data_IF_863654847730
#
_entry.id   IF_863654847730
#
_cell.length_a   1.000
_cell.length_b   1.000
_cell.length_c   1.000
_cell.angle_alpha   90.00
_cell.angle_beta   90.00
_cell.angle_gamma   90.00
#
_symmetry.space_group_name_H-M   'P 1'
#
loop_
_entity.id
_entity.type
_entity.pdbx_description
1 polymer ?
#
# COMPACT_ATOMS: atom_id res chain seq x y z
N UNK A 1 -18.07 39.63 -15.82
CA UNK A 1 -18.13 38.42 -16.84
C UNK A 1 -17.99 38.55 -18.28
N UNK A 2 -18.66 39.15 -18.88
CA UNK A 2 -18.36 39.18 -20.78
C UNK A 2 -16.92 39.56 -20.73
N UNK A 3 -16.13 40.95 -19.88
CA UNK A 3 -15.01 41.37 -20.31
C UNK A 3 -14.08 40.09 -20.36
N UNK A 4 -13.99 38.90 -19.35
CA UNK A 4 -12.61 38.62 -19.08
C UNK A 4 -13.02 37.10 -19.95
N UNK A 5 -13.81 36.82 -20.59
CA UNK A 5 -14.40 35.45 -21.02
C UNK A 5 -13.92 36.61 -22.62
N UNK A 6 -14.00 37.29 -23.08
CA UNK A 6 -13.60 37.95 -24.84
C UNK A 6 -12.33 38.44 -24.66
N UNK A 7 -11.24 38.65 -23.55
CA UNK A 7 -10.35 38.81 -23.17
C UNK A 7 -9.25 37.39 -23.24
N UNK A 8 -9.75 36.50 -22.86
CA UNK A 8 -9.14 34.83 -22.78
C UNK A 8 -9.24 34.40 -24.21
N UNK A 9 -10.77 34.63 -25.02
CA UNK A 9 -10.71 34.09 -26.30
C UNK A 9 -10.00 35.04 -26.87
N UNK A 10 -9.61 36.30 -26.79
CA UNK A 10 -8.83 36.95 -27.85
C UNK A 10 -7.37 36.65 -27.53
N UNK A 11 -6.92 36.23 -26.15
CA UNK A 11 -5.38 35.48 -26.09
C UNK A 11 -4.84 34.50 -26.35
N UNK A 12 -6.28 33.29 -26.22
CA UNK A 12 -6.86 32.35 -27.05
C UNK A 12 -5.95 32.31 -28.72
N UNK A 13 -6.96 33.34 -29.46
CA UNK A 13 -6.57 33.35 -30.48
C UNK A 13 -4.85 33.56 -30.67
N UNK A 14 -4.32 34.71 -30.39
CA UNK A 14 -3.16 35.19 -30.51
C UNK A 14 -2.10 34.34 -30.61
N UNK A 15 -2.10 33.72 -29.47
CA UNK A 15 -1.28 31.92 -29.17
C UNK A 15 -1.72 31.27 -30.39
N UNK A 16 -2.51 30.57 -30.95
CA UNK A 16 -2.84 29.83 -31.83
C UNK A 16 -2.34 30.40 -33.53
N UNK A 17 -2.38 31.67 -33.25
CA UNK A 17 -1.63 32.41 -34.48
C UNK A 17 -0.21 31.81 -34.27
N UNK A 18 0.44 32.24 -33.23
CA UNK A 18 1.78 32.14 -33.22
C UNK A 18 2.19 31.11 -33.22
N UNK A 19 1.64 29.27 -32.69
CA UNK A 19 2.10 28.35 -32.92
C UNK A 19 1.65 27.91 -34.75
N UNK A 20 0.36 28.59 -35.25
CA UNK A 20 0.69 28.28 -36.91
C UNK A 20 2.19 29.18 -37.80
N UNK A 21 2.50 30.27 -37.12
CA UNK A 21 3.19 30.68 -37.86
C UNK A 21 4.63 30.20 -37.84
N UNK A 22 4.77 29.31 -36.29
CA UNK A 22 5.96 28.46 -35.83
C UNK A 22 6.16 27.29 -36.78
N UNK A 23 5.04 26.60 -37.32
CA UNK A 23 4.67 25.12 -37.91
C UNK A 23 5.16 25.88 -39.33
N UNK A 24 4.34 27.16 -40.25
CA UNK A 24 4.88 27.37 -41.16
C UNK A 24 6.50 27.63 -41.29
N UNK A 25 7.08 28.21 -40.47
CA UNK A 25 8.72 28.42 -40.37
C UNK A 25 9.25 27.01 -40.71
N UNK A 26 8.78 26.05 -40.09
CA UNK A 26 9.37 24.85 -40.15
C UNK A 26 9.19 24.11 -41.22
N UNK A 27 8.08 24.22 -42.13
CA UNK A 27 7.95 23.47 -43.25
C UNK A 27 8.53 23.92 -43.91
N UNK A 28 8.60 25.59 -44.08
CA UNK A 28 9.85 26.43 -45.09
C UNK A 28 11.20 25.69 -44.89
N UNK A 29 11.66 25.82 -43.58
CA UNK A 29 12.79 25.34 -43.38
C UNK A 29 13.52 23.78 -43.77
N UNK A 30 12.28 22.92 -43.66
CA UNK A 30 12.22 21.59 -44.32
C UNK A 30 12.24 21.95 -46.20
N UNK A 31 11.42 22.19 -46.94
CA UNK A 31 10.93 22.86 -47.93
C UNK A 31 12.84 23.46 -48.75
N UNK A 32 13.52 24.29 -48.02
CA UNK A 32 14.97 24.93 -48.14
C UNK A 32 16.01 23.51 -48.16
N UNK A 33 15.37 22.89 -46.56
CA UNK A 33 16.79 22.28 -46.61
C UNK A 33 16.71 20.95 -47.73
N UNK A 34 15.41 20.68 -47.99
CA UNK A 34 15.44 19.71 -49.21
C UNK A 34 16.14 20.05 -50.88
N UNK A 35 16.26 21.11 -51.09
CA UNK A 35 17.13 21.86 -52.01
C UNK A 35 18.36 21.92 -51.75
N UNK A 36 18.87 22.18 -50.27
CA UNK A 36 20.20 22.37 -49.75
C UNK A 36 20.80 21.33 -48.75
N UNK A 37 20.84 20.24 -49.36
CA UNK A 37 20.37 18.92 -47.95
C UNK A 37 21.90 19.13 -46.97
N UNK A 38 22.89 19.87 -47.30
CA UNK A 38 24.36 20.16 -46.34
C UNK A 38 24.13 21.18 -46.06
N UNK A 39 23.55 22.38 -45.62
CA UNK A 39 23.27 23.56 -44.94
C UNK A 39 23.01 23.32 -43.47
N UNK A 40 24.28 23.15 -42.29
CA UNK A 40 24.47 23.48 -41.53
C UNK A 40 23.36 24.60 -40.90
N UNK A 41 23.41 25.68 -41.31
CA UNK A 41 22.40 26.80 -40.77
C UNK A 41 21.04 26.57 -41.12
N UNK A 42 20.60 25.68 -42.36
CA UNK A 42 18.71 25.66 -41.83
C UNK A 42 18.58 24.55 -41.01
N UNK A 43 19.47 23.53 -40.88
CA UNK A 43 18.99 22.46 -39.62
C UNK A 43 19.13 23.53 -38.23
N UNK A 44 19.98 24.05 -37.79
CA UNK A 44 20.14 25.39 -36.67
C UNK A 44 18.51 25.79 -36.56
N UNK A 45 18.34 26.23 -37.94
CA UNK A 45 16.78 26.98 -37.44
C UNK A 45 16.04 26.58 -37.24
N UNK A 46 15.96 25.06 -38.16
CA UNK A 46 14.65 24.16 -38.15
C UNK A 46 14.53 23.50 -36.70
N UNK A 47 15.95 23.51 -35.89
CA UNK A 47 15.92 23.22 -34.28
C UNK A 47 15.48 24.27 -33.62
N UNK A 48 15.57 25.30 -33.70
CA UNK A 48 15.52 26.33 -32.91
C UNK A 48 13.90 26.36 -32.82
N UNK A 49 13.06 26.51 -33.86
CA UNK A 49 11.44 26.45 -34.08
C UNK A 49 11.21 25.33 -33.51
N UNK A 50 11.72 23.94 -33.82
CA UNK A 50 11.08 22.97 -33.27
C UNK A 50 11.40 22.70 -31.60
N UNK A 51 12.35 23.43 -30.84
CA UNK A 51 12.62 23.70 -29.77
C UNK A 51 11.85 24.60 -29.01
N UNK A 52 11.04 25.90 -29.88
CA UNK A 52 10.26 26.71 -29.52
C UNK A 52 8.99 26.37 -29.35
N UNK A 53 8.67 25.73 -30.20
CA UNK A 53 7.29 24.92 -30.35
C UNK A 53 7.10 24.04 -29.39
N UNK A 54 7.69 22.95 -29.11
CA UNK A 54 8.06 22.06 -27.88
C UNK A 54 7.59 23.26 -26.61
N UNK A 55 8.48 24.19 -26.33
CA UNK A 55 8.21 25.03 -25.31
C UNK A 55 7.09 25.64 -25.34
N UNK A 56 6.25 25.95 -26.41
CA UNK A 56 5.14 26.73 -26.34
C UNK A 56 3.75 25.27 -25.94
N UNK A 57 4.18 24.40 -26.59
CA UNK A 57 3.13 22.75 -26.17
C UNK A 57 3.50 22.66 -24.78
N UNK A 58 4.72 22.55 -24.10
CA UNK A 58 4.86 22.39 -22.50
C UNK A 58 4.03 23.47 -21.95
N UNK A 59 4.45 24.73 -21.94
CA UNK A 59 3.56 25.99 -21.63
C UNK A 59 1.85 25.57 -21.66
N UNK A 60 1.26 25.07 -22.74
CA UNK A 60 -0.12 25.17 -22.67
C UNK A 60 -0.67 23.87 -21.97
N UNK A 61 0.11 22.46 -21.86
CA UNK A 61 -0.04 21.00 -21.15
C UNK A 61 0.36 21.54 -19.94
N UNK A 62 0.69 22.48 -19.51
CA UNK A 62 1.22 23.11 -17.95
C UNK A 62 -0.18 23.65 -17.70
N UNK A 63 -0.89 24.70 -18.13
CA UNK A 63 -1.70 25.35 -18.37
C UNK A 63 -3.02 24.36 -18.15
N UNK A 64 -3.28 23.71 -18.87
CA UNK A 64 -4.40 22.61 -18.91
C UNK A 64 -4.76 21.59 -17.82
N UNK A 65 -3.13 21.19 -17.08
CA UNK A 65 -3.08 20.16 -16.13
C UNK A 65 -3.38 21.71 -15.08
N UNK A 66 -2.95 22.95 -14.82
CA UNK A 66 -3.49 23.72 -13.94
C UNK A 66 -4.62 23.93 -13.79
N UNK A 67 -5.55 23.92 -15.32
CA UNK A 67 -7.01 23.99 -15.01
C UNK A 67 -7.84 22.70 -14.49
N UNK A 68 -7.14 22.04 -15.20
CA UNK A 68 -7.73 20.51 -14.68
C UNK A 68 -7.61 20.42 -12.81
N UNK A 69 -6.79 21.11 -11.77
CA UNK A 69 -6.26 21.37 -10.63
C UNK A 69 -7.38 22.66 -10.26
N UNK A 70 -8.47 23.11 -11.03
CA UNK A 70 -8.87 24.49 -10.30
C UNK A 70 -10.08 23.94 -10.25
N UNK A 71 -10.79 23.99 -8.86
CA UNK A 71 -11.91 24.14 -8.26
C UNK A 71 -12.37 25.19 -7.73
N UNK A 72 -12.33 26.16 -8.57
CA UNK A 72 -12.55 27.30 -7.46
C UNK A 72 -14.27 27.89 -7.43
N UNK A 73 -14.54 27.69 -6.11
CA UNK A 73 -16.14 27.68 -5.65
C UNK A 73 -17.08 28.88 -6.47
N UNK A 74 -16.76 30.25 -6.50
CA UNK A 74 -17.36 31.20 -7.41
C UNK A 74 -17.85 31.13 -8.48
N UNK A 75 -17.08 30.34 -9.43
CA UNK A 75 -17.04 30.22 -10.87
C UNK A 75 -17.33 28.87 -11.37
N UNK A 76 -17.64 28.04 -10.66
CA UNK A 76 -18.09 27.17 -10.90
C UNK A 76 -19.56 26.51 -11.46
N UNK A 77 -20.02 26.15 -12.61
CA UNK A 77 -21.55 25.93 -12.93
C UNK A 77 -22.05 25.06 -11.75
N UNK A 78 -23.57 25.05 -12.07
CA UNK A 78 -24.74 24.32 -11.07
C UNK A 78 -23.96 23.36 -10.47
N UNK A 79 -23.62 22.53 -11.26
CA UNK A 79 -23.31 20.97 -10.83
C UNK A 79 -21.54 20.48 -10.20
N UNK A 80 -20.86 22.12 -10.82
CA UNK A 80 -19.75 22.17 -9.98
C UNK A 80 -19.51 23.20 -8.52
N UNK A 81 -20.82 23.74 -8.76
CA UNK A 81 -21.27 24.23 -6.84
C UNK A 81 -21.49 23.13 -6.01
N UNK A 82 -22.53 22.41 -6.42
CA UNK A 82 -22.64 21.02 -5.60
C UNK A 82 -20.83 20.32 -5.11
N UNK A 83 -20.67 19.92 -6.01
CA UNK A 83 -19.23 19.10 -6.23
C UNK A 83 -18.48 20.16 -5.24
N UNK A 84 -17.98 21.21 -5.28
CA UNK A 84 -17.18 22.42 -4.40
C UNK A 84 -18.02 22.34 -3.10
N UNK A 85 -19.71 22.27 -2.83
CA UNK A 85 -20.09 22.20 -1.43
C UNK A 85 -19.76 21.38 -0.82
N UNK A 86 -19.61 19.86 -1.86
CA UNK A 86 -19.17 18.54 -1.04
C UNK A 86 -17.76 18.24 -0.86
N UNK A 87 -17.06 19.02 -1.64
CA UNK A 87 -15.71 19.20 -1.05
C UNK A 87 -14.89 19.62 -0.12
N UNK A 88 -16.27 20.76 0.17
CA UNK A 88 -15.56 21.83 1.42
C UNK A 88 -16.41 20.97 2.67
N UNK A 89 -17.66 20.22 2.62
CA UNK A 89 -18.18 19.93 3.51
C UNK A 89 -17.12 18.55 4.07
N UNK A 90 -16.30 17.72 3.10
CA UNK A 90 -15.13 16.65 3.08
C UNK A 90 -14.33 17.52 3.92
N UNK A 91 -13.73 18.52 3.42
CA UNK A 91 -12.81 19.32 3.76
C UNK A 91 -12.94 19.62 5.60
N UNK A 92 -13.66 19.80 5.46
CA UNK A 92 -14.42 20.11 7.23
C UNK A 92 -14.16 19.49 8.07
N UNK A 93 -14.56 18.30 7.45
CA UNK A 93 -14.48 16.64 8.29
C UNK A 93 -12.89 15.98 8.87
N UNK A 94 -12.37 16.48 7.12
CA UNK A 94 -10.94 16.05 7.22
C UNK A 94 -9.77 16.84 7.91
N UNK A 95 -10.34 18.23 8.01
CA UNK A 95 -9.36 19.11 8.69
C UNK A 95 -8.92 18.93 10.14
N UNK A 96 -7.55 18.44 10.50
CA UNK A 96 -7.60 18.27 12.21
C UNK A 96 -7.22 19.90 12.85
N UNK A 97 -8.32 19.97 13.39
CA UNK A 97 -8.08 21.26 14.33
C UNK A 97 -7.49 21.47 15.82
N UNK A 98 -7.53 20.34 16.27
CA UNK A 98 -6.90 19.75 17.54
C UNK A 98 -6.41 18.53 17.42
N UNK A 99 -5.02 18.28 18.16
CA UNK A 99 -4.08 16.96 18.51
C UNK A 99 -3.94 16.75 20.20
N UNK A 100 -3.97 15.82 20.59
CA UNK A 100 -3.72 15.83 21.95
C UNK A 100 -2.32 15.11 21.76
N UNK A 101 -0.93 15.22 22.32
CA UNK A 101 0.15 14.69 22.25
C UNK A 101 0.75 14.99 23.71
N UNK A 102 0.86 13.52 24.20
CA UNK A 102 1.24 13.86 25.69
C UNK A 102 1.01 14.40 26.68
N UNK A 103 -0.63 14.53 26.74
CA UNK A 103 -1.71 15.43 27.64
C UNK A 103 -1.42 16.55 27.41
N UNK A 104 -1.39 17.35 25.96
CA UNK A 104 -1.59 18.61 25.75
C UNK A 104 -1.71 18.43 24.59
N UNK A 105 -2.56 19.60 24.81
CA UNK A 105 -3.73 20.37 23.08
C UNK A 105 -3.21 21.19 22.42
N UNK A 106 -2.79 20.56 21.02
CA UNK A 106 -2.49 21.75 20.01
C UNK A 106 -2.86 21.77 19.23
N UNK A 107 -2.69 22.96 19.15
CA UNK A 107 -4.22 24.06 18.10
C UNK A 107 -3.79 24.54 16.60
N UNK A 108 -2.31 24.92 16.74
CA UNK A 108 -1.53 25.92 15.82
C UNK A 108 -1.81 24.93 14.59
N UNK A 109 -2.22 25.26 13.15
CA UNK A 109 -1.86 24.44 12.09
C UNK A 109 -0.29 24.17 11.79
N UNK A 110 0.84 25.03 11.92
CA UNK A 110 2.02 24.85 11.90
C UNK A 110 2.83 23.77 13.00
N UNK A 111 2.09 23.74 14.12
CA UNK A 111 2.45 23.02 15.39
C UNK A 111 1.88 20.99 14.97
N UNK A 112 0.99 21.40 14.67
CA UNK A 112 -0.17 20.36 14.39
C UNK A 112 0.39 18.98 13.21
N UNK A 113 1.15 19.89 11.83
CA UNK A 113 1.77 19.30 11.05
C UNK A 113 3.25 18.53 11.33
N UNK A 114 3.98 19.48 12.25
CA UNK A 114 5.18 18.75 12.60
C UNK A 114 5.23 18.51 13.34
N UNK A 115 3.77 17.79 14.30
CA UNK A 115 3.80 17.10 15.16
C UNK A 115 3.66 15.44 14.65
N UNK A 116 2.30 15.55 13.49
CA UNK A 116 2.63 14.74 12.13
C UNK A 116 3.59 14.05 11.87
N UNK A 117 4.41 14.83 11.25
CA UNK A 117 5.67 14.34 10.61
C UNK A 117 6.34 13.53 11.17
N UNK A 118 6.74 14.30 12.63
CA UNK A 118 7.40 13.56 13.49
C UNK A 118 7.28 11.85 13.95
N UNK A 119 5.95 12.25 14.16
CA UNK A 119 5.22 10.54 14.54
C UNK A 119 5.22 9.49 13.32
N UNK A 120 5.25 10.01 12.01
CA UNK A 120 5.28 9.39 10.95
C UNK A 120 6.42 9.17 10.68
N UNK A 121 7.44 9.83 10.83
CA UNK A 121 9.07 9.58 10.65
C UNK A 121 9.35 9.05 11.11
N UNK A 122 9.33 8.84 12.48
CA UNK A 122 9.70 7.91 13.75
C UNK A 122 9.14 6.57 13.31
N UNK A 123 7.71 6.55 13.45
CA UNK A 123 6.79 5.51 13.20
C UNK A 123 7.44 4.60 11.94
N UNK A 124 8.27 4.74 10.61
CA UNK A 124 8.79 4.61 9.78
C UNK A 124 10.25 4.41 9.15
N UNK A 125 11.21 4.91 10.43
CA UNK A 125 12.45 4.50 10.78
C UNK A 125 13.15 3.39 11.50
N UNK A 126 13.40 2.12 10.70
CA UNK A 126 14.02 0.71 10.65
C UNK A 126 15.04 1.35 11.73
N UNK A 127 14.84 0.17 13.22
CA UNK A 127 16.10 0.26 13.90
C UNK A 127 16.82 -0.70 13.25
N UNK A 128 18.11 -0.62 13.91
CA UNK A 128 19.40 -1.73 13.22
C UNK A 128 18.75 -3.51 13.57
N UNK A 129 19.17 -4.07 12.26
CA UNK A 129 18.69 -5.08 12.60
C UNK A 129 19.69 -6.72 12.39
N UNK A 130 19.89 -7.36 12.84
CA UNK A 130 20.42 -8.20 13.15
C UNK A 130 20.00 -9.37 11.72
N UNK A 131 20.76 -9.79 10.33
CA UNK A 131 20.40 -9.92 9.31
C UNK A 131 20.97 -11.63 9.53
N UNK A 132 21.65 -11.99 10.31
CA UNK A 132 22.21 -13.11 10.39
C UNK A 132 21.53 -13.92 11.93
N UNK A 133 20.62 -13.41 12.79
CA UNK A 133 19.66 -13.73 13.17
C UNK A 133 18.18 -13.95 12.29
N UNK A 134 18.05 -12.86 11.71
CA UNK A 134 17.16 -13.38 10.58
C UNK A 134 16.58 -14.37 9.80
N UNK A 135 17.92 -14.88 9.21
CA UNK A 135 18.71 -15.95 8.38
C UNK A 135 18.75 -17.15 8.97
N UNK A 136 18.92 -17.15 10.41
CA UNK A 136 18.67 -18.15 11.04
C UNK A 136 17.37 -19.00 11.20
N UNK A 137 16.67 -17.90 11.81
CA UNK A 137 14.66 -17.76 12.16
C UNK A 137 14.72 -17.98 10.74
N UNK A 138 14.55 -17.87 9.54
CA UNK A 138 13.89 -18.33 7.95
C UNK A 138 14.73 -19.75 7.98
N UNK A 139 15.85 -19.86 8.20
CA UNK A 139 16.06 -21.60 7.91
C UNK A 139 15.53 -22.45 8.56
N UNK A 140 15.00 -22.15 9.56
CA UNK A 140 13.62 -23.45 10.78
C UNK A 140 12.75 -22.71 9.86
N UNK A 141 11.72 -21.73 10.15
CA UNK A 141 10.69 -21.55 9.94
C UNK A 141 10.17 -21.13 8.86
N UNK A 142 11.05 -21.03 7.97
CA UNK A 142 10.57 -20.27 6.49
C UNK A 142 9.56 -20.53 5.89
N UNK A 143 8.85 -20.37 4.57
CA UNK A 143 7.47 -20.96 4.12
C UNK A 143 8.49 -21.86 3.11
N UNK A 144 7.91 -22.99 2.34
CA UNK A 144 8.50 -24.17 1.65
C UNK A 144 9.19 -23.27 0.24
N UNK A 145 10.20 -24.23 -0.23
CA UNK A 145 10.47 -23.35 -1.63
C UNK A 145 9.38 -23.33 -2.82
N UNK A 146 8.98 -22.84 -3.45
CA UNK A 146 7.94 -22.66 -4.89
C UNK A 146 8.32 -24.26 -5.68
N UNK A 147 7.74 -25.03 -6.45
CA UNK A 147 8.44 -25.77 -7.40
C UNK A 147 8.55 -24.91 -8.95
N UNK A 148 9.55 -25.42 -9.71
CA UNK A 148 10.70 -24.85 -10.50
C UNK A 148 9.26 -24.10 -11.74
N UNK A 149 8.25 -25.01 -11.91
CA UNK A 149 7.13 -24.07 -12.74
C UNK A 149 6.94 -22.86 -11.85
N UNK A 150 6.55 -22.54 -10.88
CA UNK A 150 6.02 -21.18 -10.21
C UNK A 150 7.18 -20.28 -10.52
N UNK A 151 8.47 -20.62 -10.19
CA UNK A 151 10.05 -19.97 -10.45
C UNK A 151 9.98 -19.33 -11.86
N UNK A 152 9.40 -20.42 -13.27
CA UNK A 152 9.45 -19.68 -14.11
C UNK A 152 8.48 -18.68 -14.17
N UNK A 153 7.11 -18.98 -14.08
CA UNK A 153 6.13 -17.83 -14.01
C UNK A 153 6.20 -16.54 -13.48
N UNK A 154 7.38 -16.65 -12.23
CA UNK A 154 7.86 -15.34 -11.60
C UNK A 154 8.71 -14.70 -12.50
N UNK A 155 9.48 -15.43 -13.29
CA UNK A 155 10.96 -14.65 -13.59
C UNK A 155 10.23 -14.55 -15.28
N UNK A 156 9.12 -14.95 -15.69
CA UNK A 156 9.06 -14.94 -17.66
C UNK A 156 9.19 -13.40 -17.67
N UNK A 157 9.29 -13.29 -19.09
CA UNK A 157 9.11 -11.36 -19.42
C UNK A 157 7.81 -11.11 -19.38
N UNK A 158 7.74 -9.86 -19.44
CA UNK A 158 6.16 -9.00 -18.88
C UNK A 158 5.86 -9.01 -20.65
N UNK A 159 4.49 -9.08 -20.70
CA UNK A 159 3.81 -9.28 -21.63
C UNK A 159 3.15 -8.16 -22.16
N UNK A 160 2.55 -7.90 -23.32
CA UNK A 160 1.77 -6.79 -23.47
C UNK A 160 0.35 -7.17 -23.03
N UNK A 161 -0.04 -8.31 -23.01
CA UNK A 161 -1.30 -8.50 -22.29
C UNK A 161 -1.41 -8.19 -20.65
N UNK A 162 0.01 -8.77 -19.91
CA UNK A 162 -0.41 -8.24 -18.54
C UNK A 162 -0.51 -6.58 -18.47
N UNK A 163 0.45 -5.80 -19.45
CA UNK A 163 0.70 -4.56 -19.30
C UNK A 163 -1.11 -3.82 -19.58
N UNK A 164 -1.50 -4.86 -20.29
CA UNK A 164 -2.77 -4.02 -20.87
C UNK A 164 -3.78 -4.13 -20.37
N UNK A 165 -3.59 -5.56 -19.38
CA UNK A 165 -4.76 -6.25 -19.00
C UNK A 165 -4.61 -5.76 -17.36
N UNK A 166 -3.85 -4.45 -16.47
CA UNK A 166 -3.38 -4.18 -15.61
C UNK A 166 -3.59 -2.69 -15.69
N UNK A 167 -3.56 -1.82 -17.27
CA UNK A 167 -4.36 -0.57 -17.54
C UNK A 167 -5.62 -0.90 -17.64
N UNK A 168 -6.58 -1.69 -18.10
CA UNK A 168 -7.62 -2.16 -17.98
C UNK A 168 -8.24 -2.21 -16.20
N UNK A 169 -7.95 -2.76 -15.87
CA UNK A 169 -8.40 -3.41 -14.90
C UNK A 169 -8.76 -2.18 -13.39
N UNK A 170 -7.89 -0.95 -13.78
CA UNK A 170 -7.68 -0.23 -13.14
C UNK A 170 -9.13 0.44 -12.49
N UNK A 171 -9.42 0.93 -11.57
CA UNK A 171 -10.48 1.80 -11.04
C UNK A 171 -10.09 2.99 -11.57
N UNK A 172 -11.30 3.66 -11.90
CA UNK A 172 -11.39 4.77 -12.74
C UNK A 172 -11.85 5.99 -11.30
N UNK A 173 -11.30 7.57 -11.60
CA UNK A 173 -11.96 8.46 -10.69
C UNK A 173 -11.04 7.91 -8.98
N UNK A 174 -9.94 7.81 -9.28
CA UNK A 174 -8.95 7.64 -8.25
C UNK A 174 -7.87 8.60 -7.83
N UNK A 175 -7.43 9.03 -6.92
CA UNK A 175 -6.60 10.32 -6.67
C UNK A 175 -4.98 9.44 -7.60
N UNK A 176 -4.40 10.45 -8.55
CA UNK A 176 -2.77 10.31 -9.02
C UNK A 176 -1.73 10.06 -8.36
N UNK A 177 -1.29 10.08 -7.83
CA UNK A 177 0.40 10.14 -7.60
C UNK A 177 0.88 11.86 -7.33
N UNK A 178 2.32 12.06 -6.99
CA UNK A 178 3.10 13.32 -7.41
C UNK A 178 3.24 14.02 -9.01
N UNK A 179 2.68 12.89 -9.57
CA UNK A 179 3.03 13.23 -11.13
C UNK A 179 1.25 14.15 -11.76
N UNK A 180 0.74 13.52 -10.83
CA UNK A 180 -0.70 13.97 -11.59
C UNK A 180 -1.71 13.04 -12.14
N UNK A 181 -1.41 12.01 -13.08
CA UNK A 181 -1.25 11.37 -14.09
C UNK A 181 -3.01 9.86 -13.38
N UNK A 182 -3.77 10.31 -13.55
CA UNK A 182 -4.99 9.37 -13.59
C UNK A 182 -4.80 7.93 -14.24
N UNK A 183 -5.83 7.08 -13.94
CA UNK A 183 -5.75 5.77 -14.08
C UNK A 183 -6.42 5.79 -15.69
N UNK A 184 -7.51 7.33 -15.92
CA UNK A 184 -8.02 7.46 -17.08
C UNK A 184 -6.87 7.84 -17.70
N UNK A 185 -5.45 8.62 -17.86
CA UNK A 185 -5.00 8.93 -18.69
C UNK A 185 -4.18 7.82 -19.08
N UNK A 186 -3.66 7.04 -18.63
CA UNK A 186 -3.47 5.42 -19.08
C UNK A 186 -4.48 4.32 -19.84
N UNK A 187 -5.39 4.91 -19.60
CA UNK A 187 -6.98 3.93 -19.88
C UNK A 187 -7.50 4.31 -21.78
N UNK A 188 -6.65 5.84 -22.29
CA UNK A 188 -7.14 6.51 -23.04
C UNK A 188 -6.17 6.16 -23.80
N UNK A 189 -5.37 6.49 -23.09
CA UNK A 189 -3.41 6.27 -24.32
C UNK A 189 -2.54 4.94 -24.40
N UNK A 190 -3.67 4.16 -23.84
CA UNK A 190 -3.33 2.51 -24.07
C UNK A 190 -2.25 2.31 -25.05
N UNK A 191 -2.72 2.60 -26.23
CA UNK A 191 -2.57 1.92 -27.66
C UNK A 191 -0.79 2.40 -27.67
N UNK A 192 -0.51 3.76 -27.01
CA UNK A 192 0.71 4.38 -27.19
C UNK A 192 1.52 3.81 -25.72
N UNK A 193 1.31 3.35 -24.86
CA UNK A 193 2.13 3.51 -23.70
C UNK A 193 2.51 1.61 -23.60
N UNK A 194 1.53 0.94 -23.71
CA UNK A 194 1.81 -0.54 -23.71
C UNK A 194 2.92 -0.85 -24.08
N UNK A 195 3.32 -0.04 -24.93
CA UNK A 195 5.19 -0.74 -25.46
C UNK A 195 6.11 -0.28 -24.46
N UNK A 196 5.96 1.03 -24.75
CA UNK A 196 7.23 1.36 -23.49
C UNK A 196 7.18 1.33 -22.29
N UNK A 197 6.12 1.31 -21.38
CA UNK A 197 5.83 0.66 -20.36
C UNK A 197 6.42 -0.97 -20.22
N UNK A 198 5.91 -1.92 -20.96
CA UNK A 198 6.53 -3.31 -21.00
C UNK A 198 8.34 -3.10 -21.47
N UNK A 199 8.98 -2.75 -22.16
CA UNK A 199 9.89 -2.37 -22.00
C UNK A 199 10.91 -1.72 -20.69
N UNK A 200 9.97 -0.79 -20.03
CA UNK A 200 10.70 -0.21 -18.59
C UNK A 200 10.88 -1.23 -17.29
N UNK A 201 9.08 -2.04 -17.33
CA UNK A 201 8.65 -3.08 -16.56
C UNK A 201 9.87 -4.47 -16.52
N UNK A 202 10.29 -4.45 -17.96
CA UNK A 202 11.30 -5.72 -18.05
C UNK A 202 12.43 -5.33 -17.86
N UNK A 203 12.87 -4.10 -18.09
CA UNK A 203 14.42 -3.60 -17.91
C UNK A 203 14.41 -3.82 -16.18
N UNK A 204 13.64 -3.53 -15.74
CA UNK A 204 13.20 -3.49 -14.10
C UNK A 204 13.59 -5.05 -13.83
N UNK A 205 12.67 -5.78 -14.04
CA UNK A 205 12.91 -7.06 -13.96
C UNK A 205 13.97 -7.55 -13.70
N UNK A 206 14.78 -7.33 -15.15
CA UNK A 206 16.37 -7.30 -15.75
C UNK A 206 17.60 -6.93 -14.79
N UNK A 207 17.01 -5.95 -13.52
CA UNK A 207 17.88 -5.40 -12.82
C UNK A 207 18.17 -4.13 -12.56
N UNK A 208 17.89 -3.71 -13.88
CA UNK A 208 18.21 -2.21 -14.03
C UNK A 208 17.45 -1.81 -13.57
N UNK A 209 17.61 0.44 -13.05
CA UNK A 209 17.34 1.15 -12.19
C UNK A 209 15.15 1.45 -12.65
N UNK A 210 14.96 1.95 -11.54
CA UNK A 210 13.50 2.09 -11.91
C UNK A 210 13.70 3.19 -11.43
N UNK A 211 12.31 4.04 -12.36
CA UNK A 211 12.18 5.78 -12.73
C UNK A 211 12.22 6.25 -10.98
N UNK A 212 13.06 7.35 -10.62
CA UNK A 212 13.20 8.05 -9.64
C UNK A 212 12.08 8.64 -9.09
N UNK A 213 10.57 8.81 -9.53
CA UNK A 213 9.46 9.23 -9.28
C UNK A 213 8.97 7.70 -8.87
N UNK A 214 9.15 6.70 -8.95
CA UNK A 214 8.28 5.64 -8.18
C UNK A 214 8.81 5.75 -6.97
N UNK A 215 9.87 5.92 -6.47
CA UNK A 215 9.93 6.32 -4.76
C UNK A 215 9.72 7.23 -4.16
N UNK A 216 8.73 8.59 -4.91
CA UNK A 216 8.07 9.68 -3.97
C UNK A 216 7.12 9.35 -4.22
N UNK A 217 6.39 9.52 -2.80
CA UNK A 217 5.13 9.30 -2.43
C UNK A 217 4.03 10.74 -1.72
N UNK A 218 2.46 10.70 -1.82
CA UNK A 218 2.39 11.58 -0.91
C UNK A 218 1.34 10.60 -0.12
N UNK A 219 1.77 10.92 1.13
CA UNK A 219 0.65 10.41 1.87
C UNK A 219 -0.52 11.18 2.64
N UNK A 220 -1.39 10.64 2.53
CA UNK A 220 -2.95 11.46 3.26
C UNK A 220 -3.46 10.80 4.11
N UNK A 221 -3.59 11.14 5.44
CA UNK A 221 -4.15 10.64 6.39
C UNK A 221 -5.70 10.74 6.46
N UNK A 222 -5.95 9.36 6.54
CA UNK A 222 -7.76 9.28 6.96
C UNK A 222 -7.68 8.69 8.13
N UNK A 223 -8.58 9.33 8.91
CA UNK A 223 -9.06 9.43 10.59
C UNK A 223 -9.79 7.92 10.68
N UNK A 224 -9.65 6.88 11.30
CA UNK A 224 -10.32 5.86 11.65
C UNK A 224 -11.71 5.81 12.06
N UNK A 225 -11.85 6.80 12.65
CA UNK A 225 -13.52 7.39 12.88
C UNK A 225 -13.46 8.50 13.08
N UNK A 226 -14.40 9.59 12.63
CA UNK A 226 -15.22 10.35 12.94
C UNK A 226 -14.84 11.24 14.46
N UNK A 227 -15.00 10.34 15.40
CA UNK A 227 -14.71 10.62 16.96
C UNK A 227 -13.50 10.71 17.47
N UNK A 228 -12.45 10.32 17.17
CA UNK A 228 -11.47 9.86 17.57
C UNK A 228 -10.15 10.79 16.82
N UNK A 229 -10.55 11.86 16.32
CA UNK A 229 -9.28 13.08 15.85
C UNK A 229 -8.68 13.73 16.41
N UNK A 230 -8.50 13.59 17.93
CA UNK A 230 -7.52 14.48 18.26
C UNK A 230 -6.44 13.34 18.64
N UNK A 231 -6.08 12.00 18.38
CA UNK A 231 -5.12 11.17 18.61
C UNK A 231 -4.33 10.79 17.52
N UNK A 232 -2.74 11.20 17.04
CA UNK A 232 -2.05 10.32 16.30
C UNK A 232 -2.17 9.06 15.60
N UNK A 233 -2.48 8.28 16.45
CA UNK A 233 -2.48 6.91 16.33
C UNK A 233 -3.54 6.45 15.19
N UNK A 234 -5.17 6.90 15.76
CA UNK A 234 -6.05 6.86 14.82
C UNK A 234 -6.17 7.19 13.69
N UNK A 235 -4.66 7.76 12.95
CA UNK A 235 -4.96 8.33 11.56
C UNK A 235 -4.31 6.88 10.48
N UNK A 236 -5.19 6.48 9.83
CA UNK A 236 -4.39 5.75 8.58
C UNK A 236 -3.44 6.64 7.82
N UNK A 237 -1.69 6.09 7.40
CA UNK A 237 -1.43 6.34 6.20
C UNK A 237 -2.02 6.25 5.27
N UNK A 238 -2.74 6.93 3.93
CA UNK A 238 -2.65 6.23 2.45
C UNK A 238 -1.80 6.68 1.84
N UNK A 239 -0.96 5.70 0.66
CA UNK A 239 -0.25 6.28 -0.14
C UNK A 239 -0.48 6.43 -1.73
N UNK A 240 -0.56 8.13 -2.12
CA UNK A 240 -0.52 8.16 -3.35
C UNK A 240 0.08 7.97 -4.16
N UNK A 241 0.67 6.72 -4.63
CA UNK A 241 1.43 6.41 -6.01
C UNK A 241 1.07 6.38 -7.05
N UNK A 242 1.70 7.07 -7.74
CA UNK A 242 2.20 6.68 -8.85
C UNK A 242 1.37 5.67 -10.26
N UNK A 243 0.49 6.02 -11.16
CA UNK A 243 -0.06 5.25 -11.94
C UNK A 243 0.70 3.93 -12.58
N UNK A 244 1.78 4.50 -13.28
CA UNK A 244 2.74 3.31 -13.67
C UNK A 244 3.67 2.56 -12.79
N UNK A 245 3.91 2.94 -11.73
CA UNK A 245 4.52 2.25 -10.54
C UNK A 245 2.89 1.50 -10.47
N UNK A 246 1.61 1.64 -10.03
CA UNK A 246 1.04 0.46 -9.84
C UNK A 246 0.70 -0.41 -11.04
N UNK A 247 0.83 -0.05 -12.44
CA UNK A 247 0.63 -1.20 -13.16
C UNK A 247 1.30 -2.03 -12.93
N UNK A 248 3.14 -1.87 -12.99
CA UNK A 248 4.20 -2.47 -12.20
C UNK A 248 3.74 -3.50 -11.58
N UNK A 249 3.43 -2.68 -10.05
CA UNK A 249 3.33 -3.41 -8.69
C UNK A 249 1.80 -4.51 -8.60
N UNK A 250 1.11 -4.19 -10.14
CA UNK A 250 -0.03 -4.92 -10.26
C UNK A 250 -0.12 -6.69 -10.80
N UNK A 251 0.65 -6.01 -11.68
CA UNK A 251 1.16 -6.97 -12.15
C UNK A 251 2.17 -8.30 -12.02
N UNK A 252 3.42 -7.94 -11.01
CA UNK A 252 3.98 -8.86 -9.82
C UNK A 252 3.29 -9.34 -8.97
N UNK A 253 1.80 -8.53 -8.49
CA UNK A 253 0.92 -8.87 -7.41
C UNK A 253 0.26 -10.11 -8.14
N UNK A 254 -0.25 -9.82 -9.64
CA UNK A 254 -0.99 -11.07 -10.01
C UNK A 254 -0.16 -12.12 -10.62
N UNK A 255 1.05 -11.95 -10.25
CA UNK A 255 1.87 -12.99 -10.46
C UNK A 255 2.26 -14.28 -9.38
N UNK A 256 2.31 -12.95 -8.40
CA UNK A 256 2.53 -13.70 -6.92
C UNK A 256 1.42 -14.17 -6.26
N UNK A 257 -0.05 -13.77 -6.26
CA UNK A 257 -1.07 -14.38 -6.28
C UNK A 257 -1.24 -15.59 -6.62
N UNK A 258 -0.83 -16.09 -7.94
CA UNK A 258 -1.50 -17.36 -8.54
C UNK A 258 -0.32 -18.57 -7.69
N UNK A 259 0.77 -18.11 -7.37
CA UNK A 259 1.55 -19.22 -6.60
C UNK A 259 1.76 -19.37 -4.82
N UNK A 260 1.21 -17.76 -4.12
CA UNK A 260 0.88 -17.78 -3.11
C UNK A 260 -0.70 -18.50 -2.56
N UNK A 261 -1.57 -18.93 -3.70
CA UNK A 261 -2.78 -19.12 -3.42
C UNK A 261 -2.44 -20.82 -3.15
N UNK A 262 -1.14 -21.61 -3.81
CA UNK A 262 -0.91 -23.21 -3.46
C UNK A 262 0.06 -23.03 -2.10
N UNK A 263 0.77 -21.99 -1.67
CA UNK A 263 1.44 -22.20 -0.55
C UNK A 263 1.19 -22.11 0.78
N UNK A 264 0.40 -20.57 0.96
CA UNK A 264 -0.56 -19.86 2.02
C UNK A 264 -1.77 -21.06 2.83
N UNK A 265 -1.99 -21.29 3.74
CA UNK A 265 -2.91 -22.28 4.45
C UNK A 265 -4.27 -21.64 3.98
N UNK A 266 -5.02 -22.70 4.03
CA UNK A 266 -6.83 -22.20 3.85
C UNK A 266 -6.93 -20.89 4.99
N UNK A 267 -6.61 -21.52 6.31
CA UNK A 267 -6.71 -20.85 7.56
C UNK A 267 -6.48 -19.07 7.73
N UNK A 268 -6.17 -18.82 6.58
CA UNK A 268 -6.03 -17.12 5.78
C UNK A 268 -6.69 -16.64 4.86
N UNK A 269 -7.85 -15.77 5.09
CA UNK A 269 -8.94 -15.71 3.98
C UNK A 269 -8.34 -14.53 3.38
N UNK A 270 -7.55 -13.84 4.00
CA UNK A 270 -7.49 -11.79 3.10
C UNK A 270 -6.74 -12.25 1.88
N UNK A 271 -7.03 -11.77 1.03
CA UNK A 271 -6.31 -11.18 0.09
C UNK A 271 -5.94 -12.58 -1.06
N UNK A 272 -6.23 -13.56 -0.87
CA UNK A 272 -6.14 -14.62 -1.95
C UNK A 272 -7.50 -15.00 -2.53
N UNK A 273 -7.42 -15.14 -3.53
CA UNK A 273 -8.98 -15.82 -5.03
C UNK A 273 -9.62 -17.12 -4.02
N UNK A 274 -10.89 -17.02 -4.18
CA UNK A 274 -11.84 -18.12 -3.41
C UNK A 274 -11.72 -18.15 -1.96
N UNK A 275 -11.61 -17.15 -1.52
CA UNK A 275 -11.41 -17.31 0.25
C UNK A 275 -12.29 -16.26 0.83
N UNK A 276 -13.14 -16.78 1.59
CA UNK A 276 -14.16 -15.53 2.11
C UNK A 276 -14.18 -14.98 3.37
N UNK A 277 -14.49 -14.47 3.89
CA UNK A 277 -14.64 -14.31 5.35
C UNK A 277 -15.31 -14.82 6.06
N UNK A 278 -16.97 -15.04 5.29
CA UNK A 278 -17.93 -16.11 5.96
C UNK A 278 -17.56 -17.31 6.41
N UNK A 279 -16.78 -17.88 5.91
CA UNK A 279 -16.14 -18.93 6.47
C UNK A 279 -15.40 -18.93 7.40
N UNK A 280 -14.78 -18.14 7.51
CA UNK A 280 -13.71 -17.68 8.73
C UNK A 280 -15.00 -17.81 10.01
N UNK A 281 -15.83 -16.66 9.34
CA UNK A 281 -16.88 -16.36 10.89
C UNK A 281 -17.54 -17.74 10.87
N UNK A 282 -17.79 -18.50 9.94
CA UNK A 282 -18.96 -19.48 10.27
C UNK A 282 -17.79 -20.64 11.45
N UNK A 283 -16.69 -20.61 10.89
CA UNK A 283 -15.63 -21.67 11.16
C UNK A 283 -15.67 -21.28 12.87
N UNK A 284 -15.37 -19.89 13.34
CA UNK A 284 -15.81 -19.45 14.87
C UNK A 284 -16.60 -19.74 15.23
N UNK A 285 -18.32 -20.09 14.57
CA UNK A 285 -19.55 -19.58 15.21
C UNK A 285 -19.28 -21.62 15.65
N UNK A 286 -18.88 -22.48 14.79
CA UNK A 286 -19.11 -23.88 14.66
C UNK A 286 -18.39 -24.08 15.82
N UNK A 287 -17.12 -23.57 16.20
CA UNK A 287 -16.06 -24.23 17.54
C UNK A 287 -16.87 -23.45 18.58
N UNK A 288 -17.71 -22.40 18.75
CA UNK A 288 -18.12 -22.20 19.81
C UNK A 288 -19.62 -23.02 20.43
N UNK A 289 -20.57 -23.23 19.06
CA UNK A 289 -21.47 -24.15 19.43
C UNK A 289 -20.88 -25.67 20.33
N UNK A 290 -20.03 -25.89 19.69
CA UNK A 290 -19.55 -27.20 19.89
C UNK A 290 -19.29 -26.92 21.24
N UNK A 291 -18.29 -25.90 21.79
CA UNK A 291 -17.98 -25.73 23.08
C UNK A 291 -19.00 -25.16 24.29
N UNK A 292 -20.20 -25.03 23.59
CA UNK A 292 -20.99 -25.14 24.32
C UNK A 292 -22.03 -26.14 24.75
N UNK A 293 -21.45 -27.01 24.09
CA UNK A 293 -22.44 -28.72 24.33
C UNK A 293 -21.00 -29.45 25.16
N UNK A 294 -19.19 -28.96 25.12
CA UNK A 294 -19.09 -29.67 25.45
C UNK A 294 -18.68 -29.20 27.07
N UNK A 295 -19.30 -28.89 28.24
CA UNK A 295 -19.33 -28.36 29.36
C UNK A 295 -17.73 -28.22 30.07
N UNK A 296 -17.03 -29.82 29.69
CA UNK A 296 -16.14 -29.71 30.61
C UNK A 296 -14.53 -29.25 29.52
N UNK A 297 -14.66 -28.82 28.69
CA UNK A 297 -13.57 -28.05 28.28
C UNK A 297 -13.29 -26.62 28.26
N UNK A 298 -12.21 -26.58 28.92
CA UNK A 298 -11.46 -24.98 29.14
C UNK A 298 -10.97 -24.67 27.77
N UNK A 299 -11.23 -23.46 27.39
CA UNK A 299 -10.66 -22.95 25.81
C UNK A 299 -11.15 -21.01 26.13
N UNK A 300 -10.00 -20.28 25.32
CA UNK A 300 -10.36 -19.36 25.05
C UNK A 300 -10.08 -18.56 23.41
N UNK A 301 -10.88 -17.96 22.97
CA UNK A 301 -11.00 -17.34 22.08
C UNK A 301 -10.00 -15.89 22.10
N UNK A 302 -8.91 -15.75 21.43
CA UNK A 302 -8.41 -14.63 21.34
C UNK A 302 -8.35 -13.98 20.36
N UNK A 303 -9.09 -12.70 19.87
CA UNK A 303 -8.99 -11.54 18.86
C UNK A 303 -7.90 -10.84 19.10
N UNK A 304 -6.47 -11.31 18.29
CA UNK A 304 -5.69 -10.32 18.73
C UNK A 304 -5.53 -8.94 17.48
N UNK A 305 -5.17 -8.04 18.41
CA UNK A 305 -5.11 -6.67 17.67
C UNK A 305 -3.70 -6.63 17.46
N UNK A 306 -3.37 -6.40 15.94
CA UNK A 306 -2.03 -5.97 15.56
C UNK A 306 -1.19 -4.36 15.56
N UNK A 307 -0.31 -4.05 16.23
CA UNK A 307 -0.24 -2.74 16.54
C UNK A 307 0.43 -2.13 14.87
N UNK A 308 -0.51 -1.41 13.84
CA UNK A 308 0.04 -1.05 12.75
C UNK A 308 0.69 -2.26 11.96
N UNK A 309 0.17 -3.54 11.92
CA UNK A 309 1.12 -4.45 11.72
C UNK A 309 1.91 -3.98 10.02
N UNK A 310 1.06 -3.25 8.77
CA UNK A 310 1.87 -3.01 7.53
C UNK A 310 2.64 -2.07 7.93
N UNK A 311 2.48 -1.15 8.67
CA UNK A 311 4.09 -0.08 8.92
C UNK A 311 4.99 -0.49 9.44
N UNK A 312 4.88 -1.87 10.45
CA UNK A 312 5.75 -1.90 10.98
C UNK A 312 7.10 -3.51 10.37
N UNK A 313 6.60 -3.63 9.30
CA UNK A 313 6.88 -4.98 8.78
C UNK A 313 8.51 -4.57 8.32
N UNK A 314 9.69 -5.52 8.79
CA UNK A 314 10.87 -5.38 7.98
C UNK A 314 11.02 -5.86 7.15
N UNK A 315 11.33 -4.55 5.67
CA UNK A 315 12.11 -5.22 4.36
C UNK A 315 12.96 -6.09 4.32
N UNK A 316 14.12 -6.46 5.06
CA UNK A 316 15.14 -7.24 4.85
C UNK A 316 14.51 -8.32 5.32
N UNK A 317 13.70 -8.32 5.95
CA UNK A 317 12.96 -10.33 6.58
C UNK A 317 11.80 -10.20 5.60
N UNK A 318 11.08 -9.29 4.98
CA UNK A 318 10.05 -9.77 3.97
C UNK A 318 10.88 -10.35 2.52
N UNK A 319 11.87 -9.37 2.10
CA UNK A 319 13.36 -9.76 0.94
C UNK A 319 13.61 -11.09 0.91
N UNK A 320 14.29 -11.67 2.27
CA UNK A 320 14.84 -12.72 2.93
C UNK A 320 13.91 -13.77 2.60
N UNK A 321 12.75 -13.93 3.47
CA UNK A 321 11.78 -14.47 3.10
C UNK A 321 11.23 -15.32 1.74
N UNK A 322 11.15 -13.88 0.90
CA UNK A 322 10.79 -14.29 -0.52
C UNK A 322 12.25 -15.09 -1.36
N UNK A 323 13.31 -14.80 -0.83
CA UNK A 323 14.84 -15.45 -1.44
C UNK A 323 14.48 -16.73 -0.78
N UNK A 324 14.07 -17.07 0.25
CA UNK A 324 14.25 -18.48 0.87
C UNK A 324 12.99 -18.81 0.29
N UNK A 325 11.84 -18.70 -0.20
CA UNK A 325 10.79 -19.30 -1.06
C UNK A 325 11.03 -19.38 -2.38
N UNK A 326 12.45 -18.79 -3.00
CA UNK A 326 12.95 -19.12 -3.83
C UNK A 326 11.95 -18.86 -5.40
N UNK A 327 11.67 -17.11 -5.08
CA UNK A 327 11.13 -16.46 -5.98
C UNK A 327 11.73 -16.40 -7.21
N UNK A 328 13.38 -16.33 -7.55
CA UNK A 328 13.96 -16.01 -8.85
C UNK A 328 14.45 -14.73 -8.56
N UNK A 329 15.11 -14.32 -9.43
CA UNK A 329 16.49 -13.31 -9.34
C UNK A 329 15.44 -12.10 -9.79
N UNK A 330 14.63 -12.12 -11.00
CA UNK A 330 14.02 -11.20 -11.83
C UNK A 330 12.73 -10.97 -11.08
N UNK A 331 12.69 -11.47 -10.26
CA UNK A 331 11.70 -11.35 -9.49
C UNK A 331 11.85 -10.43 -8.28
N UNK A 332 13.17 -10.87 -7.62
CA UNK A 332 13.53 -10.27 -6.21
C UNK A 332 13.79 -9.23 -6.98
N UNK A 333 14.52 -9.03 -8.43
CA UNK A 333 14.61 -7.49 -8.70
C UNK A 333 13.42 -6.41 -9.10
N UNK A 334 12.53 -6.35 -9.15
CA UNK A 334 11.26 -6.45 -9.21
C UNK A 334 10.56 -5.52 -8.27
N UNK A 335 11.17 -6.52 -6.78
CA UNK A 335 10.86 -6.46 -5.58
C UNK A 335 11.35 -5.47 -4.68
N UNK A 336 12.53 -5.24 -5.29
CA UNK A 336 13.80 -5.00 -5.07
C UNK A 336 13.52 -3.07 -5.27
N UNK A 337 13.24 -3.04 -6.50
CA UNK A 337 12.81 -1.80 -7.48
C UNK A 337 11.62 -1.17 -6.34
N UNK A 338 10.59 -2.12 -5.83
CA UNK A 338 9.35 -1.17 -5.30
C UNK A 338 9.79 -0.65 -3.73
N UNK A 339 10.52 -1.77 -3.20
CA UNK A 339 10.97 -1.72 -1.90
C UNK A 339 12.27 -1.28 -1.72
N UNK A 340 13.00 -0.17 -2.11
CA UNK A 340 14.19 0.32 -1.77
C UNK A 340 14.71 1.45 -1.26
N UNK A 341 14.31 2.70 -1.91
CA UNK A 341 14.46 3.66 -1.12
C UNK A 341 13.48 4.51 -1.62
N UNK A 342 12.76 4.85 -0.18
CA UNK A 342 11.62 5.87 -0.68
C UNK A 342 11.14 6.46 0.28
N UNK A 343 10.40 7.83 -0.65
CA UNK A 343 10.56 9.24 0.21
C UNK A 343 9.11 9.49 -0.11
N UNK A 344 8.51 10.21 1.15
CA UNK A 344 7.25 10.31 1.01
C UNK A 344 7.27 11.50 1.63
N UNK A 345 5.92 12.32 1.05
CA UNK A 345 5.86 14.40 1.73
C UNK A 345 3.90 13.60 2.38
N UNK A 346 4.01 13.97 3.37
CA UNK A 346 2.54 14.10 4.33
C UNK A 346 2.01 15.28 3.76
N UNK A 347 0.90 15.24 3.75
CA UNK A 347 -0.40 16.00 3.26
C UNK A 347 -1.49 16.41 4.35
N UNK A 348 -1.00 17.37 5.13
CA UNK A 348 -1.71 18.06 6.31
C UNK A 348 -2.58 19.03 6.18
N UNK A 349 -4.15 18.86 6.13
CA UNK A 349 -4.78 20.03 6.12
C UNK A 349 -4.80 20.89 4.72
N UNK A 350 -4.40 19.79 3.62
CA UNK A 350 -4.05 20.41 2.17
C UNK A 350 -2.80 21.09 1.90
N UNK A 351 -1.48 21.29 3.10
CA UNK A 351 -0.59 21.45 2.66
C UNK A 351 0.64 20.32 2.88
N UNK A 352 1.36 20.48 1.69
CA UNK A 352 2.55 19.07 2.04
C UNK A 352 3.78 19.24 2.94
N UNK A 353 4.51 18.71 3.87
CA UNK A 353 5.05 18.92 4.48
C UNK A 353 6.62 18.62 4.07
N UNK A 354 7.72 18.57 4.69
CA UNK A 354 9.06 18.37 3.92
C UNK A 354 9.00 16.79 3.83
N UNK A 355 9.83 16.28 3.10
CA UNK A 355 10.39 14.95 2.73
C UNK A 355 10.77 14.36 3.90
N UNK A 356 10.49 12.86 4.18
CA UNK A 356 11.40 11.92 5.01
C UNK A 356 11.36 10.32 4.19
N UNK A 357 12.78 9.88 4.85
CA UNK A 357 12.61 8.74 3.99
C UNK A 357 11.57 7.38 4.78
N UNK A 358 11.04 6.53 4.56
CA UNK A 358 10.39 4.99 4.94
C UNK A 358 11.56 4.04 4.41
N UNK A 359 11.79 3.49 5.65
CA UNK A 359 12.64 2.49 5.92
C UNK A 359 12.07 0.97 6.17
N UNK A 360 10.86 1.06 6.59
CA UNK A 360 10.16 -0.06 7.17
C UNK A 360 8.56 0.21 6.55
N UNK A 361 7.72 -0.75 6.71
CA UNK A 361 6.29 -0.97 6.26
C UNK A 361 6.05 -1.06 4.50
N UNK A 362 4.82 -1.58 4.76
CA UNK A 362 4.31 -2.10 3.49
C UNK A 362 3.14 -0.80 3.06
N UNK A 363 3.56 -0.26 1.96
CA UNK A 363 2.58 0.71 1.28
C UNK A 363 1.20 0.69 1.06
N UNK A 364 0.72 1.63 1.82
CA UNK A 364 -0.57 1.35 1.77
C UNK A 364 -1.35 2.08 0.62
N UNK A 365 -2.16 0.88 -0.15
CA UNK A 365 -2.58 1.15 -1.79
C UNK A 365 -1.84 0.80 -3.30
N UNK A 366 -0.27 0.20 -2.43
CA UNK A 366 0.28 -0.50 -3.88
C UNK A 366 -0.57 -1.55 -3.77
N UNK A 367 -0.72 -1.97 -4.81
CA UNK A 367 -1.54 -3.47 -5.06
C UNK A 367 -0.50 -4.75 -4.53
N UNK A 368 1.11 -4.80 -4.70
CA UNK A 368 1.49 -5.77 -4.45
C UNK A 368 1.10 -6.01 -2.52
N UNK A 369 1.19 -4.61 -1.81
CA UNK A 369 1.56 -5.08 -0.35
C UNK A 369 0.93 -5.73 0.43
N UNK A 370 -0.33 -6.14 -0.10
CA UNK A 370 -0.83 -6.98 0.98
C UNK A 370 -0.52 -8.67 0.57
N UNK A 371 -0.47 -9.22 -0.73
CA UNK A 371 0.61 -10.24 -0.49
C UNK A 371 2.20 -10.60 -0.37
N UNK A 372 2.48 -9.49 -0.36
CA UNK A 372 3.97 -9.38 0.75
C UNK A 372 3.61 -10.04 2.05
N UNK A 373 2.72 -8.66 3.06
CA UNK A 373 2.19 -8.90 4.19
C UNK A 373 1.46 -10.62 4.06
N UNK A 374 0.99 -10.74 3.53
CA UNK A 374 0.24 -12.15 4.09
C UNK A 374 1.28 -13.54 3.91
N UNK A 375 2.50 -13.22 3.08
CA UNK A 375 3.21 -14.26 3.21
C UNK A 375 4.29 -13.98 4.51
N UNK A 376 4.38 -12.86 4.90
CA UNK A 376 4.97 -12.38 6.12
C UNK A 376 4.34 -13.21 7.60
N UNK A 377 3.25 -13.04 7.62
CA UNK A 377 2.56 -13.44 8.24
C UNK A 377 2.65 -15.29 8.67
N UNK A 378 2.02 -15.42 7.52
CA UNK A 378 2.60 -16.94 7.03
C UNK A 378 3.26 -17.50 7.84
N UNK A 379 4.81 -17.24 7.97
CA UNK A 379 5.58 -17.85 8.67
C UNK A 379 5.17 -17.82 10.16
N UNK A 380 4.37 -16.55 11.02
CA UNK A 380 3.97 -16.75 12.26
C UNK A 380 2.86 -17.32 12.38
N UNK A 381 2.20 -17.65 11.10
CA UNK A 381 0.84 -19.17 11.26
C UNK A 381 0.92 -20.11 11.66
N UNK A 382 2.50 -20.68 10.70
CA UNK A 382 2.87 -21.83 10.67
C UNK A 382 3.48 -22.26 11.71
N UNK A 383 4.55 -21.39 12.68
CA UNK A 383 4.88 -21.28 13.94
C UNK A 383 3.90 -21.65 14.71
N UNK A 384 2.97 -20.79 14.70
CA UNK A 384 2.07 -21.57 15.70
C UNK A 384 0.83 -23.07 15.46
N UNK A 385 1.05 -23.35 14.00
CA UNK A 385 0.82 -24.71 13.69
C UNK A 385 0.89 -25.74 14.18
N UNK A 386 2.57 -25.59 13.99
CA UNK A 386 3.43 -26.69 14.15
C UNK A 386 3.91 -26.64 15.77
N UNK A 387 3.86 -25.81 16.35
CA UNK A 387 3.60 -26.09 17.56
C UNK A 387 2.68 -26.93 18.64
N UNK A 388 3.27 -27.86 19.14
CA UNK A 388 2.38 -28.86 20.12
C UNK A 388 2.39 -28.66 21.05
N UNK A 389 3.24 -27.44 21.83
CA UNK A 389 2.70 -26.75 23.16
C UNK A 389 1.32 -25.88 23.19
N UNK A 390 1.22 -25.38 21.74
CA UNK A 390 -0.37 -24.62 21.70
C UNK A 390 -1.02 -25.71 21.46
N UNK A 391 -1.81 -25.87 22.10
CA UNK A 391 -3.16 -26.53 21.65
C UNK A 391 -4.56 -25.77 21.39
N UNK A 392 -4.74 -26.63 20.10
CA UNK A 392 -6.22 -25.60 19.47
C UNK A 392 -7.44 -26.87 20.10
N UNK A 393 -8.75 -26.41 19.60
CA UNK A 393 -9.44 -26.73 19.56
C UNK A 393 -9.87 -27.93 18.90
N UNK A 394 -9.91 -29.18 19.37
CA UNK A 394 -9.86 -30.63 18.44
C UNK A 394 -11.56 -30.75 17.99
N UNK A 395 -11.57 -30.97 16.61
CA UNK A 395 -12.99 -31.07 16.43
C UNK A 395 -12.73 -32.68 14.94
N UNK A 396 -12.79 -33.71 15.83
CA UNK A 396 -12.92 -35.34 14.70
C UNK A 396 -11.34 -35.69 15.14
N UNK A 397 -10.82 -35.42 13.97
CA UNK A 397 -9.34 -35.66 13.68
C UNK A 397 -8.37 -34.51 13.84
N UNK A 398 -9.16 -33.16 13.76
CA UNK A 398 -8.62 -32.11 13.21
C UNK A 398 -8.46 -31.27 14.76
N UNK A 399 -7.33 -30.55 14.55
CA UNK A 399 -7.02 -29.01 15.63
C UNK A 399 -7.14 -28.51 14.75
N UNK A 400 -8.23 -27.30 15.35
CA UNK A 400 -8.25 -25.79 15.42
C UNK A 400 -7.70 -24.55 16.44
N UNK A 401 -6.50 -24.25 15.73
CA UNK A 401 -5.34 -23.07 16.41
C UNK A 401 -6.20 -22.10 15.89
N UNK A 402 -6.38 -21.70 14.94
CA UNK A 402 -5.96 -19.78 14.53
C UNK A 402 -6.63 -19.77 13.16
N UNK A 403 -7.53 -18.76 12.62
CA UNK A 403 -8.11 -18.39 11.94
C UNK A 403 -7.55 -16.52 11.15
N UNK A 404 -7.22 -16.52 10.28
CA UNK A 404 -6.87 -14.43 10.09
C UNK A 404 -7.54 -14.40 9.09
N UNK A 405 -7.80 -13.04 8.54
CA UNK A 405 -8.13 -12.09 7.70
C UNK A 405 -6.99 -11.49 7.47
N UNK A 406 -5.74 -11.08 7.24
CA UNK A 406 -5.30 -10.01 6.60
C UNK A 406 -4.41 -10.14 8.36
N UNK A 407 -4.30 -8.93 8.83
CA UNK A 407 -3.98 -7.87 10.04
C UNK A 407 -4.78 -9.03 10.97
N UNK A 408 -6.09 -9.09 11.05
CA UNK A 408 -7.27 -9.49 12.11
C UNK A 408 -6.70 -11.10 11.83
N UNK A 409 -6.31 -11.82 13.34
CA UNK A 409 -6.18 -12.59 13.87
C UNK A 409 -6.49 -13.43 14.77
N UNK A 410 -7.77 -14.50 14.52
CA UNK A 410 -8.51 -15.09 15.70
C UNK A 410 -7.68 -16.38 16.08
N UNK A 411 -7.30 -16.89 17.73
CA UNK A 411 -6.39 -17.97 17.84
C UNK A 411 -7.47 -18.55 18.49
N UNK A 412 -8.22 -19.72 18.88
CA UNK A 412 -8.71 -20.66 19.04
C UNK A 412 -8.17 -21.69 20.37
N UNK A 413 -7.95 -21.72 21.31
CA UNK A 413 -7.07 -22.50 22.03
C UNK A 413 -7.60 -23.31 23.19
N UNK A 414 -6.96 -24.55 23.44
CA UNK A 414 -7.29 -24.93 24.97
C UNK A 414 -5.99 -25.18 25.69
N UNK A 415 -6.04 -25.30 27.34
CA UNK A 415 -5.04 -25.11 28.23
C UNK A 415 -5.25 -23.62 28.27
N UNK A 416 -5.99 -23.03 28.32
CA UNK A 416 -6.15 -21.41 28.12
C UNK A 416 -5.05 -20.74 28.96
N UNK A 417 -4.05 -20.80 30.07
CA UNK A 417 -3.04 -20.41 30.29
C UNK A 417 -1.72 -21.00 29.72
N UNK A 418 -1.23 -22.08 29.85
CA UNK A 418 0.19 -22.86 28.83
C UNK A 418 -0.09 -22.12 27.67
N UNK A 419 -0.88 -22.46 26.38
CA UNK A 419 -1.26 -22.28 25.22
C UNK A 419 -0.99 -21.16 24.93
N UNK A 420 -2.00 -20.10 25.25
CA UNK A 420 -1.77 -18.33 25.31
C UNK A 420 -0.63 -18.08 25.75
N UNK A 421 0.38 -18.29 26.89
CA UNK A 421 1.30 -18.07 27.28
C UNK A 421 2.08 -18.34 26.28
N UNK A 422 2.46 -19.98 25.62
CA UNK A 422 3.17 -20.10 24.43
C UNK A 422 3.06 -19.45 23.05
N UNK A 423 2.18 -18.87 22.82
CA UNK A 423 1.20 -18.14 21.98
C UNK A 423 1.72 -17.02 21.50
N UNK A 424 2.03 -16.44 22.96
CA UNK A 424 2.67 -14.73 22.94
C UNK A 424 4.25 -14.82 22.91
N UNK A 425 4.80 -16.12 23.29
CA UNK A 425 6.32 -16.30 23.19
C UNK A 425 6.65 -16.56 21.70
N UNK A 426 6.10 -17.20 20.92
CA UNK A 426 6.08 -17.61 19.36
C UNK A 426 5.60 -15.87 18.55
N UNK A 427 4.91 -15.36 18.97
CA UNK A 427 4.02 -13.81 18.51
C UNK A 427 5.63 -12.91 18.89
N UNK A 428 6.07 -12.94 20.10
CA UNK A 428 7.11 -12.03 20.58
C UNK A 428 8.29 -12.25 19.60
N UNK A 429 8.78 -13.93 19.52
CA UNK A 429 10.11 -14.29 18.84
C UNK A 429 9.60 -13.56 17.30
N UNK A 430 9.01 -13.99 16.68
CA UNK A 430 8.51 -13.44 15.31
C UNK A 430 8.52 -11.75 15.14
N UNK A 431 7.79 -11.67 16.25
CA UNK A 431 7.98 -9.65 16.02
C UNK A 431 9.39 -9.06 16.51
N UNK A 432 9.94 -10.40 17.12
CA UNK A 432 11.77 -9.39 17.14
C UNK A 432 12.60 -9.39 15.99
N UNK A 433 12.54 -10.74 14.47
CA UNK A 433 12.78 -10.28 13.84
C UNK A 433 11.70 -9.77 12.12
N UNK A 434 10.65 -9.97 12.49
CA UNK A 434 9.52 -9.30 11.78
C UNK A 434 9.36 -8.10 11.58
N UNK A 435 9.18 -7.52 12.83
CA UNK A 435 8.43 -6.51 13.31
C UNK A 435 7.13 -6.04 13.76
N UNK A 436 6.43 -7.77 13.63
CA UNK A 436 4.89 -7.98 14.28
C UNK A 436 5.14 -7.36 15.50
N UNK A 437 3.92 -6.39 16.30
CA UNK A 437 3.63 -6.03 17.71
C UNK A 437 2.34 -6.13 18.00
N UNK A 438 1.96 -7.17 19.04
CA UNK A 438 0.76 -7.47 19.65
C UNK A 438 0.37 -5.81 20.31
N UNK A 439 -1.03 -5.58 19.64
CA UNK A 439 -1.60 -4.51 21.28
C UNK A 439 -2.38 -5.45 22.14
N UNK A 440 -1.93 -5.61 22.98
CA UNK A 440 -2.21 -6.13 24.07
C UNK A 440 -3.73 -5.74 24.71
N UNK A 441 -3.86 -4.40 24.79
CA UNK A 441 -4.80 -3.47 24.94
C UNK A 441 -6.04 -3.50 24.51
N UNK A 442 -6.25 -3.50 23.04
CA UNK A 442 -6.73 -3.53 22.30
C UNK A 442 -6.92 -5.50 21.63
N UNK A 443 -6.82 -6.56 22.34
CA UNK A 443 -6.89 -7.95 22.18
C UNK A 443 -7.56 -8.27 23.16
N UNK A 444 -8.50 -8.60 22.70
CA UNK A 444 -9.78 -9.54 23.31
C UNK A 444 -9.51 -10.90 23.36
N UNK A 445 -9.95 -11.20 24.81
CA UNK A 445 -10.24 -12.91 24.87
C UNK A 445 -11.61 -12.88 25.39
N UNK A 446 -12.35 -14.55 25.09
CA UNK A 446 -13.36 -14.52 25.35
C UNK A 446 -13.02 -16.01 26.08
N UNK A 447 -13.78 -16.22 27.12
CA UNK A 447 -13.38 -17.88 28.00
C UNK A 447 -14.54 -18.51 27.97
N UNK A 448 -14.37 -19.70 28.21
CA UNK A 448 -14.96 -20.74 27.99
C UNK A 448 -14.47 -22.17 29.69
N UNK A 449 -14.95 -21.69 30.55
CA UNK A 449 -15.32 -22.57 31.67
C UNK A 449 -14.05 -22.04 32.36
N UNK A 450 -13.48 -21.23 32.60
CA UNK A 450 -12.20 -20.85 33.91
C UNK A 450 -13.10 -20.98 35.07
N UNK A 451 -12.57 -21.19 36.13
CA UNK A 451 -12.98 -20.91 37.39
C UNK A 451 -12.34 -19.76 37.72
N UNK A 452 -12.76 -18.60 38.65
CA UNK A 452 -12.50 -17.49 39.18
C UNK A 452 -10.73 -17.16 39.16
N UNK A 453 -10.70 -18.31 40.03
CA UNK A 453 -8.92 -18.27 40.19
C UNK A 453 -8.12 -18.16 38.82
N UNK A 454 -8.34 -18.94 37.86
CA UNK A 454 -8.13 -19.49 36.81
C UNK A 454 -8.08 -17.95 35.62
N UNK A 455 -9.13 -17.23 35.97
CA UNK A 455 -9.13 -16.08 35.66
C UNK A 455 -8.41 -14.85 35.41
N UNK A 456 -7.97 -14.77 36.94
CA UNK A 456 -7.28 -13.95 37.68
C UNK A 456 -5.67 -14.59 37.39
N UNK A 457 -5.42 -15.69 37.09
CA UNK A 457 -3.98 -16.30 36.97
C UNK A 457 -3.85 -15.83 35.40
N UNK A 458 -4.51 -16.12 34.67
CA UNK A 458 -4.95 -15.88 32.98
C UNK A 458 -4.41 -14.58 32.76
N UNK A 459 -4.98 -13.46 33.29
CA UNK A 459 -4.74 -12.14 33.00
C UNK A 459 -3.35 -11.69 33.68
N UNK A 460 -2.57 -12.18 34.82
CA UNK A 460 -1.84 -11.70 35.36
C UNK A 460 -0.53 -12.10 34.73
N UNK A 461 -0.73 -13.72 34.20
CA UNK A 461 0.48 -14.34 33.48
C UNK A 461 0.55 -13.89 31.45
N UNK A 462 -0.91 -12.86 30.97
CA UNK A 462 -0.58 -12.96 29.79
C UNK A 462 -1.01 -11.72 29.76
N UNK A 463 -0.98 -10.94 30.33
CA UNK A 463 -1.62 -9.18 30.66
C UNK A 463 -2.57 -9.16 29.63
N UNK A 464 -3.66 -9.96 28.95
CA UNK A 464 -4.24 -9.85 27.98
C UNK A 464 -5.80 -9.48 29.20
N UNK A 465 -6.74 -8.86 27.99
CA UNK A 465 -8.30 -8.37 28.95
C UNK A 465 -8.88 -9.39 28.65
N UNK A 466 -9.78 -9.90 29.68
CA UNK A 466 -10.77 -10.67 29.24
C UNK A 466 -12.37 -10.21 29.50
N UNK A 467 -13.01 -10.61 28.15
CA UNK A 467 -14.27 -9.70 28.23
C UNK A 467 -15.37 -10.85 27.73
N UNK A 468 -16.11 -10.27 28.51
CA UNK A 468 -18.03 -11.09 28.37
C UNK A 468 -18.67 -11.03 26.68
N UNK A 469 -17.95 -9.80 25.84
CA UNK A 469 -18.44 -9.51 24.43
C UNK A 469 -17.66 -8.87 23.69
N UNK A 470 -16.85 -9.48 22.32
CA UNK A 470 -15.96 -9.01 21.79
C UNK A 470 -16.68 -7.66 20.65
#
# INVERSE_FOLDING_TARGET
MCCLIQQNAIKRKTQNEKKEKILEKIREGEKKLRLKPKSQEILREIKLYQVQYMKMINQDIEWKVKQMRQNTFESANKCGKLLAWQLKKRQKLNTVTNLEVDGKNVQKPQEIRSCFQRYFKQLYTQGPQNESKIDQFLKSNGLQKFPQENKVLLNSKISEQEVEGAIQNMQLGKSPGPDGLTSKYYRTLKDYLIQPLKEVCNEIMEGKKAPETWKEAYITLIPKSEMEKTQLKNYRPISLLNVDYKIFADILARRLKKVLAEVIHKDQAGFLPRRHLSDNTRNVIDILEKLQVNINTKAVLIFVDAEKAFDNISWTFMKKNLHGMGVGQNFENGIGAIYSEQKAKLIVNNTVTEEYRIEKGTRQGCPISPLLFISVLEVLLNMIRRDQMIQGIQVGVKQYKLKAFADDLVMTLQEPISSTKRALEVIQDFGQVAGFKLNKMKTKVLEKNLTPIERERFQKETELTLVKKV
#
